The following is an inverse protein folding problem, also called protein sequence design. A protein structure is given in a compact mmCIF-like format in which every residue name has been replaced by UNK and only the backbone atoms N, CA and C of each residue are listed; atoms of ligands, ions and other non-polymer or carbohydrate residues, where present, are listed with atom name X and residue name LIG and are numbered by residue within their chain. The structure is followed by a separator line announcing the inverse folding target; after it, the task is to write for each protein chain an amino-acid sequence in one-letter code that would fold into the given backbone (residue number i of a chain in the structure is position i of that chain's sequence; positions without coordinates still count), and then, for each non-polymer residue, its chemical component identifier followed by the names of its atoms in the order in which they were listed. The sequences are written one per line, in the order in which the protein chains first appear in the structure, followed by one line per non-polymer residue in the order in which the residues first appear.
data_IF_816521281921
#
_entry.id   IF_816521281921
#
_cell.length_a   1.000
_cell.length_b   1.000
_cell.length_c   1.000
_cell.angle_alpha   90.00
_cell.angle_beta   90.00
_cell.angle_gamma   90.00
#
_symmetry.space_group_name_H-M   'P 1'
#
loop_
_entity.id
_entity.type
_entity.pdbx_description
1 polymer ?
#
# COMPACT_ATOMS: atom_id res chain seq x y z
N UNK A 1 7.36 0.24 5.45
CA UNK A 1 6.73 1.06 6.88
C UNK A 1 6.96 2.66 6.99
N UNK A 2 6.99 3.38 5.56
CA UNK A 2 7.39 4.96 5.66
C UNK A 2 7.57 5.05 6.65
N UNK A 3 6.10 5.65 7.34
CA UNK A 3 6.25 6.38 8.91
C UNK A 3 7.19 5.92 9.70
N UNK A 4 7.70 4.74 10.02
CA UNK A 4 8.28 4.59 11.32
C UNK A 4 10.14 5.00 11.54
N UNK A 5 10.66 5.71 9.54
CA UNK A 5 11.61 6.71 9.69
C UNK A 5 11.01 8.15 10.44
N UNK A 6 9.63 8.34 10.27
CA UNK A 6 9.46 9.87 11.09
C UNK A 6 9.23 10.09 11.63
N UNK A 7 8.44 9.12 12.52
CA UNK A 7 7.97 8.88 13.93
C UNK A 7 8.16 7.41 14.85
N UNK A 8 8.76 7.37 16.26
CA UNK A 8 8.28 6.11 16.95
C UNK A 8 6.91 5.24 16.94
N UNK A 9 6.29 6.58 17.00
CA UNK A 9 4.92 6.39 16.97
C UNK A 9 4.15 5.06 16.36
N UNK A 10 4.54 5.45 14.58
CA UNK A 10 3.99 4.53 13.88
C UNK A 10 4.36 2.97 13.92
N UNK A 11 4.88 2.80 15.10
CA UNK A 11 4.92 1.06 15.66
C UNK A 11 3.60 0.48 15.73
N UNK A 12 2.45 1.57 16.76
CA UNK A 12 1.51 1.21 16.95
C UNK A 12 0.55 1.30 15.87
N UNK A 13 0.27 1.73 14.69
CA UNK A 13 0.04 1.22 13.24
C UNK A 13 -0.63 0.20 13.50
N UNK A 14 -1.92 -0.10 13.46
CA UNK A 14 -2.63 -2.06 13.05
C UNK A 14 -3.18 -1.73 11.40
N UNK A 15 -2.74 -0.63 10.54
CA UNK A 15 -3.38 -0.68 9.31
C UNK A 15 -2.53 -1.60 8.57
N UNK A 16 -3.35 -2.44 7.35
CA UNK A 16 -3.12 -3.41 6.65
C UNK A 16 -3.74 -3.51 4.79
N UNK A 17 -3.39 -3.92 4.28
CA UNK A 17 -3.47 -3.55 2.78
C UNK A 17 -3.86 -5.25 2.68
N UNK A 18 -4.91 -5.41 1.69
CA UNK A 18 -5.86 -6.76 0.82
C UNK A 18 -6.73 -6.35 0.18
N UNK A 19 -6.85 -7.65 -0.49
CA UNK A 19 -8.10 -7.29 -1.82
C UNK A 19 -9.43 -8.22 -1.54
N UNK A 20 -10.16 -7.71 -2.07
CA UNK A 20 -11.24 -8.16 -2.04
C UNK A 20 -12.04 -7.73 -3.44
N UNK A 21 -12.55 -9.43 -4.09
CA UNK A 21 -12.65 -9.36 -5.18
C UNK A 21 -11.70 -8.59 -6.32
N UNK A 22 -12.26 -7.73 -7.41
CA UNK A 22 -11.12 -6.93 -8.34
C UNK A 22 -10.94 -5.45 -7.50
N UNK A 23 -10.53 -5.54 -5.82
CA UNK A 23 -10.27 -4.30 -5.76
C UNK A 23 -9.29 -4.24 -4.54
N UNK A 24 -8.13 -3.40 -4.69
CA UNK A 24 -6.82 -3.72 -3.58
C UNK A 24 -7.96 -2.39 -2.39
N UNK A 25 -7.74 -2.71 -1.25
CA UNK A 25 -7.74 -1.95 -0.11
C UNK A 25 -6.61 -2.02 0.46
N UNK A 26 -6.35 -0.32 0.99
CA UNK A 26 -5.59 -0.03 1.73
C UNK A 26 -5.47 0.93 2.95
N UNK A 27 -5.12 0.22 4.18
CA UNK A 27 -5.57 1.56 5.43
C UNK A 27 -4.58 2.74 5.27
N UNK A 28 -5.05 3.75 5.53
CA UNK A 28 -4.07 4.90 5.93
C UNK A 28 -4.13 5.20 7.22
N UNK A 29 -2.96 6.15 7.24
CA UNK A 29 -3.42 7.14 8.87
C UNK A 29 -4.37 7.90 8.71
N UNK A 30 -4.75 8.37 10.08
CA UNK A 30 -5.62 9.73 10.14
C UNK A 30 -5.64 10.89 9.57
N UNK A 31 -4.18 11.04 9.72
CA UNK A 31 -3.35 12.25 9.79
C UNK A 31 -3.40 12.81 8.05
N UNK A 32 -3.76 13.95 7.32
CA UNK A 32 -3.68 14.09 6.04
C UNK A 32 -2.33 14.03 5.28
N UNK A 33 -1.25 13.93 6.14
CA UNK A 33 0.13 14.55 5.73
C UNK A 33 0.83 13.11 5.58
N UNK A 34 0.62 12.58 7.09
CA UNK A 34 0.78 11.08 6.91
C UNK A 34 0.12 9.48 5.62
N UNK A 35 -1.16 9.92 5.40
CA UNK A 35 -1.99 9.32 4.66
C UNK A 35 -0.97 9.71 3.28
N UNK A 36 -1.02 10.68 2.85
CA UNK A 36 -0.36 10.99 1.34
C UNK A 36 1.36 10.70 1.62
N UNK A 37 2.12 10.83 2.73
CA UNK A 37 3.20 10.09 3.18
C UNK A 37 3.12 8.79 2.25
N UNK A 38 1.95 7.59 2.96
CA UNK A 38 2.25 6.48 3.47
C UNK A 38 1.48 5.91 1.90
N UNK A 39 1.01 6.68 1.18
CA UNK A 39 0.39 6.49 -0.38
C UNK A 39 1.74 6.73 -1.22
N UNK A 40 2.08 7.70 -1.20
CA UNK A 40 3.55 8.21 -2.21
C UNK A 40 4.43 6.69 -2.17
N UNK A 41 4.24 6.15 -0.64
CA UNK A 41 5.62 5.26 -0.62
C UNK A 41 5.03 3.93 -1.24
N UNK A 42 3.84 3.45 -1.37
CA UNK A 42 3.39 2.75 -2.36
C UNK A 42 3.12 2.37 -3.59
N UNK A 43 2.89 4.36 -4.16
CA UNK A 43 2.22 4.29 -5.29
C UNK A 43 3.22 3.32 -6.30
N UNK A 44 4.29 3.40 -6.79
CA UNK A 44 4.78 2.57 -7.88
C UNK A 44 4.80 1.39 -7.94
N UNK A 45 4.10 0.49 -6.83
CA UNK A 45 4.08 -1.03 -7.04
C UNK A 45 2.63 -1.15 -7.43
N UNK A 46 1.83 -0.31 -7.51
CA UNK A 46 0.37 -0.05 -7.36
C UNK A 46 0.12 -0.34 -8.87
N UNK A 47 0.10 -0.13 -10.06
CA UNK A 47 -0.15 -0.17 -11.53
C UNK A 47 0.09 -2.07 -11.41
N UNK A 48 1.34 -2.46 -11.58
CA UNK A 48 1.56 -3.91 -11.52
C UNK A 48 0.75 -4.48 -10.82
N UNK A 49 0.85 -4.43 -9.24
CA UNK A 49 -0.26 -5.35 -8.57
C UNK A 49 -1.39 -4.95 -8.88
N UNK A 50 -2.26 -4.12 -9.59
CA UNK A 50 -3.93 -4.22 -10.46
C UNK A 50 -3.57 -5.26 -11.20
N UNK A 51 -2.99 -4.85 -12.55
CA UNK A 51 -2.77 -5.84 -13.28
C UNK A 51 -2.56 -7.21 -13.31
N UNK A 52 -1.40 -7.61 -11.89
CA UNK A 52 -1.98 -9.02 -11.92
C UNK A 52 -2.78 -9.46 -11.43
N UNK A 53 -3.36 -8.70 -10.02
CA UNK A 53 -5.18 -8.73 -9.97
C UNK A 53 -6.35 -9.05 -10.38
N UNK A 54 -6.14 -8.05 -11.79
CA UNK A 54 -6.78 -8.16 -12.88
C UNK A 54 -6.31 -9.95 -13.71
N UNK A 55 -5.43 -10.27 -13.69
CA UNK A 55 -4.98 -11.57 -14.58
C UNK A 55 -4.34 -11.00 -15.66
N UNK A 56 -4.13 -9.75 -16.10
CA UNK A 56 -3.52 -8.79 -17.14
C UNK A 56 -2.13 -8.92 -17.43
N UNK A 57 -1.44 -9.37 -16.06
CA UNK A 57 -0.12 -9.34 -16.21
C UNK A 57 0.80 -10.67 -15.65
N UNK A 58 1.62 -11.54 -15.74
CA UNK A 58 2.17 -12.92 -15.27
C UNK A 58 3.14 -12.54 -14.02
N UNK A 59 3.72 -12.99 -13.37
CA UNK A 59 4.90 -12.71 -12.48
C UNK A 59 6.05 -13.23 -13.36
N UNK A 60 7.05 -11.80 -12.62
CA UNK A 60 8.14 -11.58 -13.94
C UNK A 60 9.33 -12.61 -13.21
N UNK A 61 8.76 -13.17 -12.23
CA UNK A 61 9.40 -14.63 -11.74
C UNK A 61 9.43 -16.10 -12.23
N UNK A 62 10.99 -15.62 -12.98
CA UNK A 62 10.93 -16.94 -13.78
C UNK A 62 12.11 -17.57 -12.76
#
# INVERSE_FOLDING_TARGET
ASSLSITPKAILSRGIAGIRKDSLIINLPGSPKAAVENLQAVLGAIPHGIEILLGEASECAR
#
